data_IF_903945960375
#
_entry.id   IF_903945960375
#
_cell.length_a   1.000
_cell.length_b   1.000
_cell.length_c   1.000
_cell.angle_alpha   90.00
_cell.angle_beta   90.00
_cell.angle_gamma   90.00
#
_symmetry.space_group_name_H-M   'P 1'
#
loop_
_entity.id
_entity.type
_entity.pdbx_description
1 polymer ?
#
# COMPACT_ATOMS: atom_id res chain seq x y z
N UNK A 1 -43.25 36.93 10.91
CA UNK A 1 -42.52 36.60 10.13
C UNK A 1 -42.80 37.08 9.04
N UNK A 2 -41.26 38.56 8.37
CA UNK A 2 -41.77 39.27 7.02
C UNK A 2 -41.74 38.73 5.47
N UNK A 3 -41.85 38.67 4.66
CA UNK A 3 -41.87 37.64 3.48
C UNK A 3 -40.39 37.86 2.96
N UNK A 4 -39.90 38.67 3.06
CA UNK A 4 -38.15 38.71 2.17
C UNK A 4 -37.56 37.49 3.77
N UNK A 5 -37.87 37.62 4.77
CA UNK A 5 -37.11 36.78 5.51
C UNK A 5 -37.54 35.33 5.43
N UNK A 6 -38.83 35.04 4.95
CA UNK A 6 -39.00 33.72 4.38
C UNK A 6 -38.55 33.70 3.06
N UNK A 7 -38.04 34.41 1.73
CA UNK A 7 -37.34 34.00 0.25
C UNK A 7 -36.19 33.66 1.11
N UNK A 8 -35.49 34.69 1.47
CA UNK A 8 -34.25 34.33 1.99
C UNK A 8 -33.59 33.05 2.20
N UNK A 9 -34.77 32.22 3.50
CA UNK A 9 -34.54 31.13 4.27
C UNK A 9 -34.41 30.27 3.06
N UNK A 10 -35.73 30.13 2.19
CA UNK A 10 -35.80 29.71 1.05
C UNK A 10 -34.66 29.33 0.15
N UNK A 11 -33.56 30.34 -0.02
CA UNK A 11 -33.21 30.37 -0.66
C UNK A 11 -31.25 29.66 -0.35
N UNK A 12 -31.40 29.86 1.33
CA UNK A 12 -30.12 29.18 1.77
C UNK A 12 -30.55 27.57 2.24
N UNK A 13 -32.15 27.79 2.20
CA UNK A 13 -32.35 25.86 2.04
C UNK A 13 -31.87 25.48 0.67
N UNK A 14 -32.09 25.82 -0.21
CA UNK A 14 -32.07 25.30 -1.73
C UNK A 14 -30.35 25.57 -1.40
N UNK A 15 -29.90 26.20 -1.51
CA UNK A 15 -28.37 26.40 -1.11
C UNK A 15 -27.78 25.06 -0.83
N UNK A 16 -28.16 24.84 0.59
CA UNK A 16 -27.67 24.09 1.57
C UNK A 16 -28.11 22.63 0.68
N UNK A 17 -29.02 22.29 0.43
CA UNK A 17 -29.94 21.27 0.01
C UNK A 17 -28.20 20.69 -1.51
N UNK A 18 -28.58 21.29 -2.35
CA UNK A 18 -27.56 21.42 -3.79
C UNK A 18 -26.20 21.40 -3.07
N UNK A 19 -25.77 21.69 -2.10
CA UNK A 19 -24.37 21.36 -1.31
C UNK A 19 -24.05 20.06 -0.60
N UNK A 20 -25.10 19.80 -0.27
CA UNK A 20 -25.07 18.15 0.27
C UNK A 20 -25.16 17.41 -0.71
N UNK A 21 -26.05 17.41 -1.82
CA UNK A 21 -25.47 16.71 -2.89
C UNK A 21 -24.22 16.45 -3.45
N UNK A 22 -23.80 17.80 -4.22
CA UNK A 22 -22.54 17.98 -4.24
C UNK A 22 -21.50 17.08 -3.41
N UNK A 23 -21.46 17.11 -1.99
CA UNK A 23 -20.14 16.84 -1.02
C UNK A 23 -20.70 15.30 -1.13
N UNK A 24 -21.97 14.79 -1.23
CA UNK A 24 -22.11 13.06 -1.60
C UNK A 24 -21.89 12.44 -2.58
N UNK A 25 -21.96 13.33 -3.76
CA UNK A 25 -21.06 13.43 -5.00
C UNK A 25 -19.33 13.01 -5.09
N UNK A 26 -18.84 14.02 -4.55
CA UNK A 26 -17.08 14.22 -4.63
C UNK A 26 -16.76 12.90 -3.67
N UNK A 27 -17.39 12.43 -1.77
CA UNK A 27 -16.99 11.97 -1.38
C UNK A 27 -16.87 10.43 -2.39
N UNK A 28 -17.72 10.23 -2.97
CA UNK A 28 -17.25 8.94 -3.83
C UNK A 28 -16.42 8.61 -5.01
N UNK A 29 -16.20 9.56 -5.61
CA UNK A 29 -14.88 9.91 -6.54
C UNK A 29 -13.51 10.23 -5.86
N UNK A 30 -13.44 10.68 -4.69
CA UNK A 30 -12.11 11.14 -4.12
C UNK A 30 -11.94 9.27 -3.54
N UNK A 31 -12.48 8.54 -2.51
CA UNK A 31 -12.19 7.41 -3.07
C UNK A 31 -11.91 6.28 -3.84
N UNK A 32 -12.83 6.25 -5.27
CA UNK A 32 -12.62 5.87 -5.83
C UNK A 32 -11.20 6.41 -7.10
N UNK A 33 -10.96 7.80 -6.41
CA UNK A 33 -9.31 7.87 -6.91
C UNK A 33 -7.91 7.48 -6.47
N UNK A 34 -7.96 7.42 -4.67
CA UNK A 34 -7.66 7.24 -3.47
C UNK A 34 -7.18 5.93 -4.22
N UNK A 35 -8.30 4.57 -4.40
CA UNK A 35 -8.16 3.10 -4.65
C UNK A 35 -7.22 2.89 -5.99
N UNK A 36 -7.49 3.84 -6.98
CA UNK A 36 -6.81 3.89 -8.14
C UNK A 36 -5.01 4.12 -8.21
N UNK A 37 -5.24 4.72 -7.40
CA UNK A 37 -3.45 4.89 -7.27
C UNK A 37 -2.94 3.97 -6.73
N UNK A 38 -3.46 3.66 -5.42
CA UNK A 38 -2.86 2.48 -4.45
C UNK A 38 -2.64 1.61 -5.56
N UNK A 39 -4.06 1.31 -6.14
CA UNK A 39 -3.71 -0.08 -7.16
C UNK A 39 -2.75 -0.06 -8.25
N UNK A 40 -2.30 1.08 -8.70
CA UNK A 40 -1.56 1.66 -9.77
C UNK A 40 0.21 0.85 -8.44
N UNK A 41 -0.11 1.55 -7.71
CA UNK A 41 1.12 1.16 -7.05
C UNK A 41 1.23 0.21 -6.36
N UNK A 42 0.16 -1.02 -6.19
CA UNK A 42 0.60 -2.10 -5.54
C UNK A 42 0.99 -3.25 -7.36
N UNK A 43 0.49 -2.76 -8.11
CA UNK A 43 1.18 -3.20 -9.58
C UNK A 43 2.06 -3.16 -9.86
N UNK A 44 2.55 -2.28 -10.05
CA UNK A 44 3.84 -1.74 -10.28
C UNK A 44 5.15 -2.39 -9.22
N UNK A 45 4.62 -2.31 -7.74
CA UNK A 45 5.48 -3.44 -6.77
C UNK A 45 5.04 -4.99 -6.96
N UNK A 46 4.09 -5.24 -7.42
CA UNK A 46 3.93 -6.74 -7.77
C UNK A 46 4.88 -7.05 -8.93
N UNK A 47 4.97 -6.15 -9.70
CA UNK A 47 5.49 -6.31 -11.03
C UNK A 47 7.33 -6.41 -10.97
N UNK A 48 7.86 -5.40 -10.13
CA UNK A 48 9.13 -5.73 -9.00
C UNK A 48 9.41 -6.27 -8.57
N UNK A 49 8.40 -7.10 -7.52
CA UNK A 49 8.29 -7.99 -6.77
C UNK A 49 8.89 -9.56 -7.59
N UNK A 50 7.83 -9.67 -8.65
CA UNK A 50 7.57 -11.21 -10.01
C UNK A 50 9.22 -10.65 -10.34
N UNK A 51 9.48 -9.88 -10.85
CA UNK A 51 10.93 -9.55 -11.90
C UNK A 51 11.96 -10.16 -10.91
N UNK A 52 11.98 -10.21 -9.66
CA UNK A 52 13.20 -10.02 -8.53
C UNK A 52 13.28 -11.41 -8.81
N UNK A 53 12.28 -12.69 -8.37
CA UNK A 53 11.65 -13.92 -7.91
C UNK A 53 12.18 -14.45 -9.35
N UNK A 54 11.89 -13.94 -10.48
CA UNK A 54 12.22 -14.60 -11.66
C UNK A 54 13.73 -14.76 -12.25
N UNK A 55 14.30 -13.29 -11.84
CA UNK A 55 15.84 -13.26 -12.28
C UNK A 55 16.53 -13.81 -11.07
N UNK A 56 16.46 -13.30 -9.98
CA UNK A 56 17.12 -13.75 -8.81
C UNK A 56 17.20 -14.60 -8.14
N UNK A 57 16.25 -15.31 -8.34
CA UNK A 57 16.22 -17.06 -7.39
C UNK A 57 16.98 -17.95 -8.39
N UNK A 58 17.32 -18.26 -10.20
CA UNK A 58 17.94 -18.98 -10.64
C UNK A 58 19.61 -18.23 -10.39
N UNK A 59 20.27 -16.91 -9.91
CA UNK A 59 21.50 -16.71 -9.86
C UNK A 59 22.02 -17.32 -8.56
N UNK A 60 20.88 -16.84 -7.49
CA UNK A 60 20.94 -17.98 -6.22
C UNK A 60 21.03 -18.96 -6.24
N UNK A 61 20.95 -19.86 -7.13
CA UNK A 61 20.81 -21.36 -7.00
C UNK A 61 22.39 -21.42 -7.93
N UNK A 62 22.22 -21.09 -8.74
CA UNK A 62 23.94 -21.00 -9.34
C UNK A 62 24.74 -21.11 -8.13
N UNK A 63 24.88 -19.62 -7.66
CA UNK A 63 25.92 -19.42 -6.44
C UNK A 63 25.84 -19.99 -5.44
N UNK A 64 24.68 -21.34 -5.26
CA UNK A 64 25.08 -22.36 -4.15
C UNK A 64 25.70 -23.09 -4.90
N UNK A 65 26.99 -22.67 -3.90
CA UNK A 65 28.33 -23.97 -3.58
C UNK A 65 27.67 -24.67 -2.62
N UNK A 66 27.91 -25.90 -2.87
CA UNK A 66 27.01 -26.65 -1.55
C UNK A 66 28.07 -26.75 -0.24
N UNK A 67 28.05 -26.33 1.03
CA UNK A 67 28.54 -26.24 1.61
C UNK A 67 29.27 -24.67 2.79
N UNK A 68 28.26 -24.21 2.20
CA UNK A 68 27.66 -22.77 2.74
C UNK A 68 26.16 -22.59 3.04
N UNK A 69 25.84 -22.00 4.56
CA UNK A 69 24.57 -22.03 4.57
C UNK A 69 24.13 -20.66 4.17
N UNK A 70 23.30 -20.97 3.36
CA UNK A 70 22.19 -20.10 2.67
C UNK A 70 22.01 -18.99 3.41
N UNK A 71 22.66 -17.77 3.26
CA UNK A 71 22.36 -16.36 4.27
C UNK A 71 21.07 -16.19 3.48
N UNK A 72 20.06 -16.39 4.15
CA UNK A 72 18.76 -16.06 3.74
C UNK A 72 18.22 -14.56 3.33
N UNK A 73 18.60 -14.41 1.74
CA UNK A 73 18.43 -13.29 1.22
C UNK A 73 17.12 -13.38 0.84
N UNK A 74 16.26 -12.58 1.94
CA UNK A 74 14.47 -12.44 1.53
C UNK A 74 14.45 -11.21 3.01
N UNK A 75 13.81 -9.73 1.80
CA UNK A 75 13.05 -9.08 2.37
C UNK A 75 12.82 -9.11 4.00
N UNK A 76 12.69 -9.94 4.85
CA UNK A 76 12.50 -10.05 6.09
C UNK A 76 12.88 -10.87 6.83
N UNK A 77 15.15 -10.98 6.54
CA UNK A 77 16.03 -11.33 7.12
C UNK A 77 16.48 -10.89 9.18
N UNK A 78 15.58 -9.85 9.03
CA UNK A 78 15.83 -9.19 10.45
C UNK A 78 15.93 -9.74 11.74
N UNK A 79 15.87 -10.93 11.35
CA UNK A 79 15.50 -11.38 13.24
C UNK A 79 16.53 -13.20 12.90
N UNK A 80 17.62 -13.08 12.32
CA UNK A 80 18.31 -14.38 12.55
C UNK A 80 20.29 -13.47 13.10
N UNK A 81 19.99 -13.21 13.59
CA UNK A 81 20.95 -12.73 14.77
C UNK A 81 21.65 -14.15 15.47
N UNK A 82 22.91 -14.48 14.63
CA UNK A 82 23.72 -15.21 15.03
C UNK A 82 23.88 -15.63 16.59
N UNK A 83 24.40 -16.79 17.32
CA UNK A 83 25.02 -17.10 17.71
C UNK A 83 25.47 -18.74 17.19
N UNK A 84 24.18 -19.02 16.78
CA UNK A 84 24.57 -21.08 16.61
C UNK A 84 25.37 -21.63 16.46
N UNK A 85 25.96 -20.88 15.22
CA UNK A 85 27.31 -21.16 14.50
C UNK A 85 28.72 -21.08 15.39
N UNK A 86 28.50 -20.44 16.81
CA UNK A 86 29.61 -19.55 17.41
C UNK A 86 29.72 -20.38 18.89
N UNK A 87 28.67 -21.59 19.19
CA UNK A 87 28.80 -22.81 20.17
C UNK A 87 29.02 -23.80 19.65
N UNK A 88 28.63 -23.95 18.47
CA UNK A 88 29.10 -24.76 17.60
C UNK A 88 30.93 -25.36 17.81
N UNK A 89 31.35 -24.49 17.73
CA UNK A 89 32.65 -24.60 17.40
C UNK A 89 33.33 -23.94 18.94
N UNK A 90 32.44 -24.21 20.12
CA UNK A 90 32.97 -23.88 21.61
C UNK A 90 32.81 -25.39 22.32
N UNK A 91 32.55 -26.44 21.66
CA UNK A 91 32.81 -27.84 22.10
C UNK A 91 33.82 -28.98 21.75
#
# INVERSE_FOLDING_TARGET
MDPESKRLLEDIYALAKDNHRMLRAVRRHQIISAFGKVFIWLIVLAIAVYLYFAFLQPLIDKLHIPGLPAAQSGFFSFATTTPLGKLVNSF
#
